data_IF_908824795102
#
_entry.id   IF_908824795102
#
_cell.length_a   1.000
_cell.length_b   1.000
_cell.length_c   1.000
_cell.angle_alpha   90.00
_cell.angle_beta   90.00
_cell.angle_gamma   90.00
#
_symmetry.space_group_name_H-M   'P 1'
#
loop_
_entity.id
_entity.type
_entity.pdbx_description
1 polymer ?
#
# COMPACT_ATOMS: atom_id res chain seq x y z
N UNK A 1 3.66 13.33 -15.66
CA UNK A 1 2.33 13.12 -17.01
C UNK A 1 1.44 12.33 -16.43
N UNK A 2 0.28 12.97 -16.51
CA UNK A 2 -0.80 12.14 -16.20
C UNK A 2 -1.01 10.82 -16.45
N UNK A 3 -0.75 9.62 -16.33
CA UNK A 3 -1.10 8.59 -16.98
C UNK A 3 -2.38 7.91 -17.53
N UNK A 4 -2.29 8.04 -18.56
CA UNK A 4 -3.84 7.87 -19.07
C UNK A 4 -4.19 6.71 -18.90
N UNK A 5 -3.20 5.36 -18.62
CA UNK A 5 -3.82 4.32 -18.34
C UNK A 5 -5.03 4.48 -17.00
N UNK A 6 -4.09 5.19 -15.76
CA UNK A 6 -4.59 5.14 -14.84
C UNK A 6 -6.37 6.29 -14.71
N UNK A 7 -6.29 6.57 -15.54
CA UNK A 7 -7.53 7.42 -16.13
C UNK A 7 -8.20 6.60 -16.42
N UNK A 8 -8.50 5.33 -17.45
CA UNK A 8 -8.80 4.46 -18.12
C UNK A 8 -9.20 3.46 -17.37
N UNK A 9 -8.53 2.66 -16.60
CA UNK A 9 -9.04 1.78 -14.86
C UNK A 9 -10.14 2.60 -14.02
N UNK A 10 -9.66 3.72 -13.56
CA UNK A 10 -11.26 4.52 -13.28
C UNK A 10 -12.44 4.29 -13.79
N UNK A 11 -12.09 4.75 -14.90
CA UNK A 11 -13.36 4.85 -15.81
C UNK A 11 -13.90 3.73 -16.01
N UNK A 12 -13.64 2.21 -16.32
CA UNK A 12 -13.67 1.33 -16.40
C UNK A 12 -13.99 0.87 -15.08
N UNK A 13 -13.65 1.11 -13.71
CA UNK A 13 -14.30 0.67 -12.68
C UNK A 13 -15.78 1.15 -12.21
N UNK A 14 -15.34 2.50 -12.22
CA UNK A 14 -16.92 3.25 -12.19
C UNK A 14 -18.55 2.55 -12.87
N UNK A 15 -17.71 2.94 -14.12
CA UNK A 15 -18.91 1.76 -15.23
C UNK A 15 -19.18 0.79 -14.95
N UNK A 16 -18.68 -0.28 -13.96
CA UNK A 16 -18.63 -1.58 -14.13
C UNK A 16 -19.37 -1.64 -12.55
N UNK A 17 -18.67 -1.08 -12.13
CA UNK A 17 -19.45 -0.70 -10.56
C UNK A 17 -21.26 -0.18 -10.82
N UNK A 18 -21.29 0.72 -11.91
CA UNK A 18 -23.10 1.19 -12.00
C UNK A 18 -23.88 0.13 -12.51
N UNK A 19 -23.11 -0.81 -12.93
CA UNK A 19 -24.03 -1.91 -13.99
C UNK A 19 -23.92 -2.62 -12.59
N UNK A 20 -23.63 -3.10 -11.61
CA UNK A 20 -24.03 -4.21 -10.28
C UNK A 20 -24.98 -3.39 -9.41
N UNK A 21 -25.94 -4.82 -9.17
CA UNK A 21 -27.18 -4.11 -8.85
C UNK A 21 -27.62 -4.80 -7.70
N UNK A 22 -26.37 -5.17 -6.91
CA UNK A 22 -26.00 -6.81 -5.71
C UNK A 22 -25.04 -6.46 -4.84
N UNK A 23 -25.82 -6.07 -3.40
CA UNK A 23 -24.68 -4.97 -2.76
C UNK A 23 -23.75 -6.07 -2.23
N UNK A 24 -23.91 -7.68 -2.61
CA UNK A 24 -22.74 -8.28 -2.04
C UNK A 24 -21.55 -8.53 -2.65
N UNK A 25 -21.20 -8.10 -4.05
CA UNK A 25 -19.99 -8.33 -4.79
C UNK A 25 -19.54 -6.84 -4.80
N UNK A 26 -20.52 -5.69 -4.14
CA UNK A 26 -19.66 -4.17 -4.12
C UNK A 26 -18.71 -4.40 -3.35
N UNK A 27 -18.36 -4.72 -2.06
CA UNK A 27 -17.08 -4.61 -1.48
C UNK A 27 -15.92 -5.19 -2.40
N UNK A 28 -16.53 -6.52 -3.10
CA UNK A 28 -15.28 -7.43 -3.97
C UNK A 28 -14.71 -6.38 -5.06
N UNK A 29 -15.13 -5.92 -5.49
CA UNK A 29 -14.97 -4.71 -6.87
C UNK A 29 -14.33 -3.83 -6.22
N UNK A 30 -14.78 -3.02 -5.41
CA UNK A 30 -13.77 -1.86 -4.79
C UNK A 30 -12.51 -2.23 -4.76
N UNK A 31 -12.04 -3.44 -3.94
CA UNK A 31 -10.84 -4.10 -3.20
C UNK A 31 -10.16 -4.57 -4.22
N UNK A 32 -10.73 -4.88 -5.37
CA UNK A 32 -10.31 -5.69 -6.85
C UNK A 32 -9.43 -3.98 -7.59
N UNK A 33 -10.52 -2.65 -7.53
CA UNK A 33 -9.89 -1.58 -8.17
C UNK A 33 -8.65 -1.34 -7.23
N UNK A 34 -8.98 -0.71 -6.49
CA UNK A 34 -7.93 -0.74 -5.31
C UNK A 34 -6.60 -1.64 -5.58
N UNK A 35 -6.83 -3.10 -5.61
CA UNK A 35 -5.51 -4.19 -5.82
C UNK A 35 -5.00 -3.43 -7.04
N UNK A 36 -5.98 -3.80 -8.09
CA UNK A 36 -4.97 -2.93 -9.42
C UNK A 36 -4.34 -1.96 -9.82
N UNK A 37 -4.85 -1.21 -8.99
CA UNK A 37 -3.95 0.43 -8.78
C UNK A 37 -3.15 0.31 -7.78
N UNK A 38 -3.06 -0.41 -6.57
CA UNK A 38 -1.54 -0.62 -5.90
C UNK A 38 -0.63 -1.63 -6.27
N UNK A 39 -1.20 -2.37 -7.30
CA UNK A 39 0.05 -3.22 -8.09
C UNK A 39 0.34 -2.17 -9.37
N UNK A 40 -0.28 -1.45 -10.04
CA UNK A 40 0.45 -0.97 -11.03
C UNK A 40 1.00 0.26 -10.34
N UNK A 41 0.76 1.14 -9.08
CA UNK A 41 1.65 1.86 -9.03
C UNK A 41 2.92 1.57 -8.36
N UNK A 42 2.49 0.24 -7.40
CA UNK A 42 4.00 -0.27 -7.06
C UNK A 42 5.04 -0.97 -8.25
N UNK A 43 4.93 -1.32 -9.12
CA UNK A 43 5.10 -1.79 -10.58
C UNK A 43 5.96 -0.27 -10.86
N UNK A 44 5.48 0.61 -11.56
CA UNK A 44 5.91 1.61 -11.71
C UNK A 44 6.94 2.28 -10.91
N UNK A 45 6.55 2.02 -9.49
CA UNK A 45 7.92 2.55 -8.51
C UNK A 45 9.18 1.49 -8.49
N UNK A 46 8.87 0.20 -8.81
CA UNK A 46 9.89 -0.42 -8.64
C UNK A 46 10.89 -0.16 -10.13
N UNK A 47 10.07 -0.45 -11.31
CA UNK A 47 10.78 -0.11 -12.70
C UNK A 47 11.38 1.32 -12.74
N UNK A 48 10.44 2.08 -11.83
CA UNK A 48 11.16 3.66 -12.33
C UNK A 48 12.75 3.50 -11.37
N UNK A 49 13.25 2.50 -10.28
CA UNK A 49 14.12 2.34 -9.77
C UNK A 49 15.53 1.60 -10.44
N UNK A 50 14.75 0.64 -10.91
CA UNK A 50 15.90 -0.09 -11.54
C UNK A 50 15.69 0.05 -13.68
N UNK A 51 15.17 0.85 -13.58
CA UNK A 51 15.31 0.87 -15.55
C UNK A 51 15.05 0.04 -16.31
N UNK A 52 14.07 -0.78 -15.75
CA UNK A 52 13.74 -1.58 -16.79
C UNK A 52 13.62 -1.78 -18.19
N UNK A 53 14.21 -2.46 -19.27
CA UNK A 53 13.56 -2.17 -20.79
C UNK A 53 12.53 -3.17 -20.83
N UNK A 54 10.92 -2.82 -20.57
CA UNK A 54 10.16 -3.82 -20.49
C UNK A 54 9.65 -3.97 -22.19
N UNK A 55 9.96 -3.63 -23.06
CA UNK A 55 10.46 -3.93 -24.91
C UNK A 55 10.78 -4.85 -25.04
N UNK A 56 11.72 -5.41 -24.50
CA UNK A 56 12.73 -6.65 -24.25
C UNK A 56 11.99 -7.94 -23.53
N UNK A 57 11.97 -8.96 -23.98
CA UNK A 57 11.53 -10.56 -23.10
C UNK A 57 12.85 -10.39 -21.89
N UNK A 58 13.53 -9.81 -22.12
CA UNK A 58 14.77 -10.38 -20.71
C UNK A 58 14.38 -9.49 -19.64
N UNK A 59 13.83 -7.71 -20.66
CA UNK A 59 13.88 -7.00 -19.34
C UNK A 59 12.65 -7.29 -18.74
N UNK A 60 11.26 -7.84 -19.47
CA UNK A 60 10.27 -8.19 -19.12
C UNK A 60 10.48 -9.32 -17.52
N UNK A 61 11.15 -10.26 -18.23
CA UNK A 61 11.21 -11.74 -16.85
C UNK A 61 11.87 -11.03 -15.78
N UNK A 62 13.05 -10.38 -16.22
CA UNK A 62 13.58 -9.59 -15.36
C UNK A 62 12.94 -8.72 -14.08
N UNK A 63 12.28 -8.09 -14.63
CA UNK A 63 10.87 -6.73 -13.68
C UNK A 63 10.00 -7.91 -12.81
N UNK A 64 9.54 -8.88 -13.89
CA UNK A 64 8.81 -9.65 -13.02
C UNK A 64 9.44 -10.39 -11.98
N UNK A 65 10.78 -11.00 -12.03
CA UNK A 65 11.57 -11.27 -10.67
C UNK A 65 11.48 -10.59 -9.74
N UNK A 66 12.16 -9.26 -9.88
CA UNK A 66 12.24 -8.16 -9.14
C UNK A 66 11.20 -7.74 -8.25
N UNK A 67 9.98 -7.60 -8.99
CA UNK A 67 8.37 -7.41 -8.32
C UNK A 67 8.07 -8.63 -7.40
N UNK A 68 8.22 -9.73 -8.03
CA UNK A 68 7.79 -10.57 -6.93
C UNK A 68 8.83 -10.63 -6.05
N UNK A 69 10.26 -10.62 -5.91
CA UNK A 69 10.73 -10.69 -4.52
C UNK A 69 10.75 -9.13 -4.30
N UNK A 70 10.26 -8.29 -4.44
CA UNK A 70 9.92 -7.16 -3.62
C UNK A 70 8.24 -6.99 -2.73
N UNK A 71 7.61 -7.86 -3.73
CA UNK A 71 6.59 -8.32 -2.46
C UNK A 71 6.51 -8.97 -2.05
N UNK A 72 7.45 -10.09 -2.16
CA UNK A 72 8.08 -11.26 -0.87
C UNK A 72 8.46 -10.28 0.65
N UNK A 73 9.53 -9.51 0.43
CA UNK A 73 9.81 -9.20 1.32
C UNK A 73 8.88 -7.84 1.81
N UNK A 74 8.04 -6.94 1.35
CA UNK A 74 6.98 -6.34 1.72
C UNK A 74 6.21 -7.06 2.60
N UNK A 75 5.27 -8.38 2.31
CA UNK A 75 4.90 -9.52 2.95
C UNK A 75 5.19 -10.10 3.99
N UNK A 76 6.85 -9.96 4.00
CA UNK A 76 7.82 -10.46 5.20
C UNK A 76 7.50 -9.10 6.41
N UNK A 77 7.74 -7.82 5.76
CA UNK A 77 7.84 -6.71 6.86
C UNK A 77 6.11 -6.36 7.53
N UNK A 78 5.35 -6.73 6.51
CA UNK A 78 3.85 -7.21 7.22
C UNK A 78 3.89 -7.54 7.89
N UNK A 79 4.19 -8.79 7.80
CA UNK A 79 4.14 -10.02 9.09
C UNK A 79 4.80 -9.90 10.07
N UNK A 80 5.99 -8.93 9.75
CA UNK A 80 7.28 -8.56 11.01
C UNK A 80 6.41 -7.73 11.47
N UNK A 81 5.45 -6.39 10.99
CA UNK A 81 5.00 -5.93 11.95
C UNK A 81 4.05 -5.74 12.53
N UNK A 82 3.18 -6.81 11.81
CA UNK A 82 1.24 -6.99 12.40
C UNK A 82 1.96 -8.27 13.39
N UNK A 83 2.70 -9.28 13.74
CA UNK A 83 3.42 -9.66 14.35
C UNK A 83 4.20 -9.27 16.03
N UNK A 84 4.74 -8.07 15.68
CA UNK A 84 5.30 -7.37 16.99
C UNK A 84 3.78 -6.60 17.08
N UNK A 85 3.36 -6.57 16.35
CA UNK A 85 2.13 -5.09 17.12
C UNK A 85 0.82 -6.32 18.21
N UNK A 86 0.70 -7.53 17.86
CA UNK A 86 -0.09 -8.16 18.40
C UNK A 86 0.89 -8.61 19.76
N UNK A 87 2.21 -8.79 19.63
CA UNK A 87 2.83 -9.20 20.93
C UNK A 87 3.11 -7.95 22.14
N UNK A 88 2.74 -6.89 21.56
CA UNK A 88 2.99 -5.61 22.53
C UNK A 88 2.03 -6.01 23.78
N UNK A 89 2.44 -5.68 24.80
CA UNK A 89 1.31 -5.57 25.70
C UNK A 89 0.86 -4.27 25.82
N UNK A 90 -0.44 -4.20 25.28
CA UNK A 90 -1.27 -3.10 24.89
C UNK A 90 -1.92 -2.48 26.76
N UNK A 91 -1.83 -3.20 27.51
CA UNK A 91 -2.09 -2.71 28.79
C UNK A 91 -1.22 -2.29 29.70
N UNK A 92 0.23 -2.12 29.31
CA UNK A 92 1.20 -1.65 30.30
C UNK A 92 1.55 0.07 29.51
N UNK A 93 0.38 1.34 30.07
CA UNK A 93 0.68 2.73 30.15
C UNK A 93 2.29 3.27 31.03
N UNK A 94 3.42 2.64 30.75
CA UNK A 94 4.24 3.46 31.14
C UNK A 94 4.53 4.57 30.68
N UNK A 95 3.86 5.04 29.63
CA UNK A 95 4.07 6.17 28.97
C UNK A 95 4.35 7.33 29.52
N UNK A 96 5.31 7.87 30.31
CA UNK A 96 5.22 9.23 30.34
C UNK A 96 4.73 10.18 29.78
N UNK A 97 3.74 10.74 29.68
CA UNK A 97 2.27 12.02 29.04
C UNK A 97 3.19 13.07 29.79
N UNK A 98 4.25 13.79 29.47
CA UNK A 98 4.41 14.59 30.12
C UNK A 98 4.77 15.00 31.92
N UNK A 99 5.66 15.32 32.26
CA UNK A 99 5.91 15.47 33.71
C UNK A 99 5.30 16.72 33.77
N UNK A 100 4.26 17.00 35.15
CA UNK A 100 3.55 17.82 35.26
C UNK A 100 4.47 19.36 35.47
N UNK A 101 5.61 18.55 36.04
CA UNK A 101 6.64 20.14 36.51
C UNK A 101 7.03 20.54 35.18
N UNK A 102 7.15 20.15 34.07
CA UNK A 102 7.72 21.25 32.78
C UNK A 102 6.74 22.25 32.27
N UNK A 103 5.59 22.37 33.24
CA UNK A 103 4.68 23.43 32.84
C UNK A 103 4.42 24.21 33.65
N UNK A 104 5.91 25.01 34.31
CA UNK A 104 5.69 26.28 35.50
C UNK A 104 7.49 26.69 35.74
N UNK A 105 7.56 27.53 33.98
CA UNK A 105 8.92 28.51 33.90
C UNK A 105 7.50 29.57 34.84
N UNK A 106 8.06 29.70 36.22
CA UNK A 106 7.54 31.55 36.25
C UNK A 106 6.41 31.84 37.11
N UNK A 107 6.40 31.22 38.56
CA UNK A 107 5.48 31.91 39.42
C UNK A 107 6.08 32.39 40.43
N UNK A 108 6.54 33.93 40.52
CA UNK A 108 7.44 34.83 41.68
C UNK A 108 7.75 34.37 42.43
#
# INVERSE_FOLDING_TARGET
MINWIIVAVFLIGILFFMRMNHLKHRYTIIFLILLALFLYATISVVNSRNEFDLTTTKGSLNAVKVYLGWLGHGFQNLKALTGNAIKMDWTNTNGTFFNKTDINPQVK
#
